data_IF_883993649286
#
_entry.id   IF_883993649286
#
_cell.length_a   1.000
_cell.length_b   1.000
_cell.length_c   1.000
_cell.angle_alpha   90.00
_cell.angle_beta   90.00
_cell.angle_gamma   90.00
#
_symmetry.space_group_name_H-M   'P 1'
#
loop_
_entity.id
_entity.type
_entity.pdbx_description
1 polymer ?
#
# COMPACT_ATOMS: atom_id res chain seq x y z
N UNK A 1 -15.37 10.17 -6.68
CA UNK A 1 -15.14 8.44 -6.80
C UNK A 1 -17.01 7.74 -7.01
N UNK A 2 -17.97 8.41 -6.60
CA UNK A 2 -18.79 7.54 -6.90
C UNK A 2 -19.38 7.02 -8.59
N UNK A 3 -18.87 7.73 -9.32
CA UNK A 3 -18.95 7.56 -10.91
C UNK A 3 -18.05 6.19 -11.67
N UNK A 4 -17.35 6.15 -10.88
CA UNK A 4 -15.97 4.78 -11.25
C UNK A 4 -16.33 3.48 -10.78
N UNK A 5 -17.44 3.35 -9.98
CA UNK A 5 -18.09 1.84 -9.50
C UNK A 5 -18.67 0.96 -10.26
N UNK A 6 -19.31 1.93 -11.32
CA UNK A 6 -20.11 0.86 -12.41
C UNK A 6 -19.22 0.64 -13.43
N UNK A 7 -18.17 1.31 -13.83
CA UNK A 7 -16.89 0.67 -14.92
C UNK A 7 -16.12 0.24 -14.57
N UNK A 8 -15.64 -0.03 -12.98
CA UNK A 8 -15.02 -0.56 -12.41
C UNK A 8 -15.58 -2.41 -12.41
N UNK A 9 -16.70 -2.48 -11.56
CA UNK A 9 -17.65 -3.53 -11.97
C UNK A 9 -17.50 -4.29 -13.80
N UNK A 10 -17.86 -3.60 -14.26
CA UNK A 10 -18.09 -4.07 -15.92
C UNK A 10 -16.77 -4.29 -15.95
N UNK A 11 -15.27 -3.87 -15.94
CA UNK A 11 -13.75 -4.20 -16.53
C UNK A 11 -14.05 -5.81 -15.28
N UNK A 12 -14.37 -5.83 -14.15
CA UNK A 12 -14.39 -6.99 -13.38
C UNK A 12 -15.31 -7.96 -14.57
N UNK A 13 -16.55 -7.87 -14.62
CA UNK A 13 -17.17 -8.44 -15.60
C UNK A 13 -16.91 -9.04 -16.76
N UNK A 14 -15.67 -8.51 -17.72
CA UNK A 14 -14.79 -8.62 -18.72
C UNK A 14 -13.90 -9.78 -18.17
N UNK A 15 -13.05 -9.63 -17.13
CA UNK A 15 -12.37 -10.38 -17.05
C UNK A 15 -12.50 -11.86 -16.21
N UNK A 16 -14.00 -11.80 -15.97
CA UNK A 16 -14.57 -13.66 -15.21
C UNK A 16 -14.93 -14.14 -16.43
N UNK A 17 -15.27 -13.11 -17.42
CA UNK A 17 -16.02 -13.57 -18.62
C UNK A 17 -14.34 -14.19 -19.68
N UNK A 18 -13.45 -13.99 -19.40
CA UNK A 18 -12.13 -13.93 -19.96
C UNK A 18 -11.57 -15.54 -19.09
N UNK A 19 -11.70 -16.06 -17.78
CA UNK A 19 -11.15 -16.32 -17.18
C UNK A 19 -12.41 -17.65 -17.32
N UNK A 20 -13.78 -17.22 -17.77
CA UNK A 20 -14.55 -18.29 -18.24
C UNK A 20 -14.90 -19.02 -16.05
N UNK A 21 -15.39 -17.41 -15.75
CA UNK A 21 -16.02 -17.97 -14.03
C UNK A 21 -17.58 -17.54 -14.28
N UNK A 22 -18.47 -18.60 -13.69
CA UNK A 22 -19.55 -17.33 -13.20
C UNK A 22 -19.78 -15.90 -12.04
N UNK A 23 -18.78 -16.67 -11.18
CA UNK A 23 -18.65 -15.84 -10.06
C UNK A 23 -16.97 -15.59 -9.60
N UNK A 24 -16.97 -14.87 -9.03
CA UNK A 24 -15.75 -14.64 -7.90
C UNK A 24 -16.20 -14.17 -6.80
N UNK A 25 -15.79 -14.58 -5.98
CA UNK A 25 -15.43 -14.49 -4.00
C UNK A 25 -14.43 -13.78 -3.82
N UNK A 26 -15.06 -12.37 -3.18
CA UNK A 26 -14.21 -11.40 -2.47
C UNK A 26 -14.39 -10.96 -1.82
N UNK A 27 -13.36 -10.99 -1.15
CA UNK A 27 -12.96 -11.22 0.80
C UNK A 27 -12.33 -10.24 1.37
N UNK A 28 -11.50 -9.35 0.60
CA UNK A 28 -10.76 -8.21 0.79
C UNK A 28 -12.05 -6.83 0.38
N UNK A 29 -11.28 -6.10 1.81
CA UNK A 29 -12.39 -4.80 2.13
C UNK A 29 -11.45 -3.98 1.24
N UNK A 30 -10.64 -4.17 1.20
CA UNK A 30 -9.75 -3.26 -0.39
C UNK A 30 -10.87 -2.86 -1.61
N UNK A 31 -10.89 -4.72 -1.74
CA UNK A 31 -11.16 -4.96 -3.05
C UNK A 31 -12.76 -4.54 -3.38
N UNK A 32 -13.64 -5.04 -2.17
CA UNK A 32 -14.92 -4.71 -2.29
C UNK A 32 -15.04 -3.04 -2.58
N UNK A 33 -14.50 -2.61 -1.40
CA UNK A 33 -14.70 -1.13 -1.55
C UNK A 33 -14.19 -0.68 -2.79
N UNK A 34 -13.35 -0.78 -3.52
CA UNK A 34 -12.84 -0.46 -4.90
C UNK A 34 -13.78 -1.00 -5.76
N UNK A 35 -15.11 -1.87 -5.21
CA UNK A 35 -16.13 -2.47 -6.63
C UNK A 35 -17.14 -1.33 -6.35
N UNK A 36 -17.53 -0.82 -4.95
CA UNK A 36 -19.02 -0.68 -4.46
C UNK A 36 -18.91 0.11 -3.67
N UNK A 37 -17.69 1.33 -3.48
CA UNK A 37 -17.40 2.29 -1.80
C UNK A 37 -17.49 1.59 -0.94
N UNK A 38 -18.20 0.23 -0.50
CA UNK A 38 -18.70 0.22 1.06
C UNK A 38 -17.62 -0.05 1.80
N UNK A 39 -17.57 0.47 3.14
CA UNK A 39 -16.92 0.95 4.07
C UNK A 39 -16.46 0.25 5.07
N UNK A 40 -17.58 -0.52 5.30
CA UNK A 40 -17.97 -1.65 6.24
C UNK A 40 -16.77 -2.88 6.49
N UNK A 41 -16.44 -3.33 7.57
CA UNK A 41 -14.98 -4.32 7.55
C UNK A 41 -14.91 -5.73 7.70
N UNK A 42 -16.94 -6.60 7.53
CA UNK A 42 -17.09 -7.66 7.38
C UNK A 42 -17.68 -8.11 6.51
N UNK A 43 -17.88 -8.76 5.56
CA UNK A 43 -18.65 -9.45 4.78
C UNK A 43 -17.54 -10.32 3.64
N UNK A 44 -18.18 -10.29 2.42
CA UNK A 44 -17.76 -10.71 1.25
C UNK A 44 -18.62 -10.87 -0.05
N UNK A 45 -18.23 -10.08 -0.91
CA UNK A 45 -18.80 -9.65 -2.06
C UNK A 45 -19.00 -10.64 -2.83
N UNK A 46 -19.74 -11.17 -3.62
CA UNK A 46 -19.76 -12.47 -4.37
C UNK A 46 -20.27 -11.27 -5.77
N UNK A 47 -18.94 -11.31 -7.25
CA UNK A 47 -19.73 -10.72 -8.14
C UNK A 47 -19.76 -11.55 -9.14
N UNK A 48 -20.83 -11.65 -9.93
CA UNK A 48 -21.19 -12.61 -11.07
C UNK A 48 -21.14 -11.32 -12.42
N UNK A 49 -21.81 -12.41 -13.87
CA UNK A 49 -21.30 -12.03 -14.62
C UNK A 49 -22.75 -10.63 -14.88
N UNK A 50 -23.53 -10.13 -14.10
CA UNK A 50 -24.34 -9.76 -14.20
C UNK A 50 -24.98 -8.92 -13.03
N UNK A 51 -24.50 -9.37 -11.94
CA UNK A 51 -25.00 -8.81 -10.68
C UNK A 51 -23.75 -9.23 -9.53
N UNK A 52 -23.68 -7.46 -8.45
CA UNK A 52 -22.93 -7.46 -7.12
C UNK A 52 -24.05 -8.10 -6.44
N UNK A 53 -23.56 -8.97 -5.46
CA UNK A 53 -23.89 -9.05 -3.85
C UNK A 53 -23.29 -9.01 -2.74
N UNK A 54 -23.60 -8.67 -1.63
CA UNK A 54 -22.44 -8.38 -0.47
C UNK A 54 -23.60 -9.35 0.58
N UNK A 55 -22.73 -10.10 0.81
CA UNK A 55 -23.04 -11.04 2.19
C UNK A 55 -22.38 -10.27 3.31
N UNK A 56 -23.08 -9.94 3.96
CA UNK A 56 -22.73 -9.21 5.56
C UNK A 56 -23.75 -9.90 6.56
N UNK A 57 -23.11 -9.33 8.03
CA UNK A 57 -23.61 -9.33 9.19
C UNK A 57 -24.73 -8.00 9.47
N UNK A 58 -25.73 -8.21 10.23
CA UNK A 58 -26.71 -7.15 11.11
C UNK A 58 -26.18 -6.02 11.30
N UNK A 59 -24.79 -5.83 12.02
CA UNK A 59 -24.17 -4.92 11.98
C UNK A 59 -23.90 -3.41 11.53
N UNK A 60 -24.13 -4.42 9.98
CA UNK A 60 -23.70 -3.44 8.83
C UNK A 60 -25.00 -3.15 8.05
N UNK A 61 -25.76 -3.57 7.90
CA UNK A 61 -27.01 -4.09 7.14
C UNK A 61 -27.64 -2.43 6.83
N UNK A 62 -27.59 -1.76 7.79
CA UNK A 62 -27.94 -0.25 7.80
C UNK A 62 -26.87 0.49 6.84
N UNK A 63 -25.58 0.65 7.22
CA UNK A 63 -24.55 0.87 6.71
C UNK A 63 -24.48 0.65 4.89
N UNK A 64 -24.92 -0.41 4.55
CA UNK A 64 -24.78 -1.32 3.32
C UNK A 64 -25.83 -0.55 2.55
N UNK A 65 -27.16 -0.70 3.49
CA UNK A 65 -28.27 0.13 2.20
C UNK A 65 -28.09 1.53 2.50
N UNK A 66 -27.11 2.55 2.72
CA UNK A 66 -26.99 3.77 3.06
C UNK A 66 -25.93 4.20 1.66
N UNK A 67 -24.84 3.23 2.07
CA UNK A 67 -23.57 3.34 0.82
C UNK A 67 -23.68 2.90 -0.66
N UNK A 68 -24.51 1.49 -0.60
CA UNK A 68 -24.45 0.57 -1.82
C UNK A 68 -25.20 1.47 -2.73
N UNK A 69 -25.17 1.18 -4.07
CA UNK A 69 -26.14 1.60 -5.23
C UNK A 69 -25.91 0.33 -5.94
N UNK A 70 -27.16 -0.40 -6.54
CA UNK A 70 -27.27 -1.44 -7.68
C UNK A 70 -26.17 -2.77 -7.06
N UNK A 71 -26.16 -3.14 -5.64
CA UNK A 71 -25.78 -4.29 -5.28
C UNK A 71 -26.99 -4.82 -4.27
N UNK A 72 -26.74 -6.26 -4.58
CA UNK A 72 -28.09 -6.65 -3.12
C UNK A 72 -27.12 -7.00 -2.22
N UNK A 73 -27.53 -6.69 -0.81
CA UNK A 73 -27.23 -7.10 0.28
C UNK A 73 -28.10 -8.19 0.90
N UNK A 74 -26.93 -9.38 1.27
CA UNK A 74 -27.67 -10.13 1.95
C UNK A 74 -27.37 -10.54 3.11
N UNK A 75 -27.72 -10.57 4.49
CA UNK A 75 -27.46 -10.92 6.14
C UNK A 75 -27.87 -12.76 6.42
N UNK A 76 -25.97 -12.57 6.67
CA UNK A 76 -25.74 -14.22 7.08
C UNK A 76 -26.55 -14.80 7.99
N UNK A 77 -27.09 -15.81 7.74
CA UNK A 77 -27.62 -16.16 9.26
C UNK A 77 -26.70 -17.95 10.18
N UNK A 78 -25.40 -18.35 8.97
CA UNK A 78 -25.42 -19.89 9.76
C UNK A 78 -23.56 -19.41 9.50
N UNK A 79 -23.12 -17.83 9.50
CA UNK A 79 -21.56 -17.93 9.35
C UNK A 79 -21.65 -17.32 7.71
N UNK A 80 -20.24 -16.36 7.43
CA UNK A 80 -20.20 -15.73 6.36
C UNK A 80 -20.03 -16.83 5.07
N UNK A 81 -18.90 -17.33 5.28
CA UNK A 81 -18.53 -18.69 4.29
C UNK A 81 -19.72 -19.73 3.80
N UNK A 82 -20.54 -19.86 4.74
CA UNK A 82 -21.52 -21.24 4.66
C UNK A 82 -22.69 -19.80 3.76
N UNK A 83 -22.96 -19.09 4.28
CA UNK A 83 -24.23 -17.95 3.81
C UNK A 83 -23.58 -17.83 2.08
N UNK A 84 -22.27 -17.52 1.76
CA UNK A 84 -21.58 -17.16 0.09
C UNK A 84 -21.83 -18.74 -0.53
N UNK A 85 -21.35 -19.90 0.23
CA UNK A 85 -21.45 -21.11 -0.45
C UNK A 85 -23.18 -21.49 -1.04
N UNK A 86 -23.90 -21.32 0.20
CA UNK A 86 -25.49 -21.14 0.26
C UNK A 86 -25.74 -20.49 -1.04
N UNK A 87 -25.69 -18.96 -1.49
CA UNK A 87 -25.87 -18.06 -2.20
C UNK A 87 -25.16 -18.75 -3.65
N UNK A 88 -24.15 -19.11 -3.70
CA UNK A 88 -23.68 -20.17 -4.65
C UNK A 88 -24.16 -20.63 -5.70
N UNK A 89 -24.45 -21.49 -4.46
CA UNK A 89 -25.56 -23.07 -4.88
C UNK A 89 -26.83 -22.28 -5.68
N UNK A 90 -27.66 -21.67 -5.24
CA UNK A 90 -28.57 -20.68 -5.48
C UNK A 90 -28.51 -19.80 -6.55
N UNK A 91 -27.46 -19.38 -7.01
CA UNK A 91 -27.21 -19.09 -8.26
C UNK A 91 -26.54 -19.67 -9.29
N UNK A 92 -26.64 -21.11 -8.98
CA UNK A 92 -26.09 -22.08 -9.86
C UNK A 92 -24.53 -21.91 -10.71
N UNK A 93 -24.22 -21.31 -9.78
CA UNK A 93 -22.67 -20.84 -9.90
C UNK A 93 -22.21 -22.40 -10.38
N UNK A 94 -21.23 -22.33 -11.34
CA UNK A 94 -20.93 -23.84 -11.47
C UNK A 94 -18.77 -23.98 -11.59
N UNK A 95 -18.34 -22.82 -11.81
CA UNK A 95 -16.94 -22.08 -11.65
C UNK A 95 -16.79 -20.79 -10.76
N UNK A 96 -16.50 -20.62 -9.76
CA UNK A 96 -16.04 -19.55 -8.94
C UNK A 96 -14.65 -19.72 -8.58
N UNK A 97 -14.46 -17.87 -8.65
CA UNK A 97 -13.04 -17.68 -8.47
C UNK A 97 -13.11 -17.24 -7.20
N UNK A 98 -11.69 -17.23 -6.19
CA UNK A 98 -11.31 -16.50 -5.29
C UNK A 98 -9.78 -16.12 -4.88
N UNK A 99 -9.49 -15.72 -4.08
CA UNK A 99 -8.16 -15.55 -4.23
C UNK A 99 -7.87 -15.96 -3.11
N UNK A 100 -6.65 -17.28 -3.45
CA UNK A 100 -6.12 -18.25 -2.22
C UNK A 100 -5.06 -17.58 -1.29
N UNK A 101 -4.77 -16.57 -0.82
CA UNK A 101 -3.99 -15.28 -0.38
C UNK A 101 -5.34 -15.14 0.69
N UNK A 102 -6.85 -14.47 0.50
CA UNK A 102 -7.42 -13.98 1.13
C UNK A 102 -8.23 -15.41 2.13
N UNK A 103 -8.31 -16.10 1.28
CA UNK A 103 -9.36 -17.65 1.77
C UNK A 103 -8.88 -18.71 2.52
N UNK A 104 -8.88 -18.36 4.08
CA UNK A 104 -8.36 -20.07 4.42
C UNK A 104 -8.59 -21.45 3.98
N UNK A 105 -7.70 -22.47 4.14
CA UNK A 105 -8.14 -23.95 4.15
C UNK A 105 -9.55 -24.07 4.82
N UNK A 106 -9.91 -23.95 5.64
CA UNK A 106 -11.34 -24.13 6.58
C UNK A 106 -12.51 -23.14 6.11
N UNK A 107 -12.09 -22.24 5.48
CA UNK A 107 -13.07 -20.92 4.97
C UNK A 107 -13.35 -21.92 3.54
N UNK A 108 -12.37 -22.29 2.58
CA UNK A 108 -12.85 -22.98 1.48
C UNK A 108 -13.14 -24.01 1.81
N UNK A 109 -13.10 -24.98 2.71
CA UNK A 109 -14.13 -26.42 3.15
C UNK A 109 -15.54 -25.75 3.61
N UNK A 110 -15.93 -25.05 4.17
CA UNK A 110 -17.43 -24.33 4.35
C UNK A 110 -17.60 -24.33 3.08
N UNK A 111 -17.02 -22.72 2.34
CA UNK A 111 -17.81 -22.95 0.97
C UNK A 111 -18.01 -23.93 0.14
N UNK A 112 -17.25 -24.95 -0.12
CA UNK A 112 -17.14 -26.26 -1.22
C UNK A 112 -18.46 -26.92 -0.27
N UNK A 113 -18.90 -27.27 0.90
CA UNK A 113 -19.66 -28.49 1.44
C UNK A 113 -21.10 -27.05 1.58
N UNK A 114 -21.14 -25.80 1.81
CA UNK A 114 -22.58 -25.22 1.80
C UNK A 114 -22.83 -25.31 -0.25
N UNK A 115 -21.98 -24.78 -0.84
CA UNK A 115 -21.88 -24.67 -2.70
C UNK A 115 -22.18 -26.48 -3.09
N UNK A 116 -22.00 -26.98 -2.42
CA UNK A 116 -22.49 -28.33 -3.15
C UNK A 116 -21.29 -29.09 -4.31
N UNK A 117 -21.34 -30.05 -5.00
CA UNK A 117 -20.68 -30.72 -5.63
C UNK A 117 -20.55 -30.36 -6.48
N UNK A 118 -21.68 -29.72 -7.35
CA UNK A 118 -21.80 -28.90 -8.49
C UNK A 118 -21.11 -27.79 -8.73
N UNK A 119 -20.59 -27.46 -7.92
CA UNK A 119 -19.95 -25.57 -7.82
C UNK A 119 -18.17 -26.22 -7.31
N UNK A 120 -17.49 -25.91 -9.01
CA UNK A 120 -15.71 -26.05 -9.12
C UNK A 120 -15.53 -24.94 -8.19
N UNK A 121 -14.52 -24.82 -7.68
CA UNK A 121 -13.71 -23.43 -7.19
C UNK A 121 -12.15 -23.49 -7.79
N UNK A 122 -12.01 -21.99 -8.31
CA UNK A 122 -10.98 -21.87 -8.96
C UNK A 122 -10.11 -20.99 -7.85
N UNK A 123 -9.10 -21.20 -7.99
CA UNK A 123 -7.74 -20.36 -7.06
C UNK A 123 -7.72 -19.48 -8.23
N UNK A 124 -7.77 -18.01 -7.86
CA UNK A 124 -7.31 -16.75 -9.20
C UNK A 124 -6.87 -15.91 -8.01
N UNK A 125 -5.33 -15.42 -8.22
CA UNK A 125 -4.60 -14.44 -7.35
C UNK A 125 -4.76 -12.80 -7.98
N UNK A 126 -5.50 -12.08 -7.15
CA UNK A 126 -4.65 -11.10 -7.48
C UNK A 126 -6.21 -10.19 -8.31
N UNK A 127 -6.88 -10.89 -8.84
CA UNK A 127 -8.04 -10.34 -9.71
C UNK A 127 -8.54 -9.68 -10.09
N UNK A 128 -8.85 -8.58 -8.48
CA UNK A 128 -9.41 -7.21 -8.34
C UNK A 128 -8.11 -6.13 -8.79
N UNK A 129 -6.89 -6.96 -7.51
CA UNK A 129 -5.97 -6.20 -7.33
C UNK A 129 -5.06 -5.64 -8.38
N UNK A 130 -5.59 -6.55 -9.83
CA UNK A 130 -5.07 -6.03 -11.07
C UNK A 130 -5.30 -4.88 -11.49
N UNK A 131 -7.04 -4.70 -11.22
CA UNK A 131 -7.59 -3.54 -12.03
C UNK A 131 -7.43 -2.39 -10.59
N UNK A 132 -7.04 -2.40 -9.29
CA UNK A 132 -6.86 -1.41 -7.85
C UNK A 132 -5.32 -0.86 -8.74
N UNK A 133 -4.40 -1.85 -9.39
CA UNK A 133 -3.05 -1.50 -9.48
C UNK A 133 -2.68 -0.23 -10.67
N UNK A 134 -3.99 -0.04 -11.49
CA UNK A 134 -3.82 1.10 -12.43
C UNK A 134 -4.77 2.12 -11.70
N UNK A 135 -4.15 3.45 -11.38
CA UNK A 135 -5.38 4.15 -10.56
C UNK A 135 -6.01 5.25 -11.11
N UNK A 136 -7.34 5.50 -11.39
CA UNK A 136 -7.58 7.02 -11.98
C UNK A 136 -7.86 7.89 -11.61
N UNK A 137 -8.09 9.04 -12.25
CA UNK A 137 -7.80 10.32 -11.66
C UNK A 137 -8.52 10.99 -10.62
N UNK A 138 -9.51 9.97 -10.23
CA UNK A 138 -10.48 10.30 -8.78
C UNK A 138 -9.32 9.94 -7.83
N UNK A 139 -9.10 8.15 -8.01
CA UNK A 139 -8.38 7.94 -6.96
C UNK A 139 -6.62 8.43 -6.78
N UNK A 140 -6.08 9.18 -7.87
CA UNK A 140 -4.75 9.83 -8.25
C UNK A 140 -5.19 11.16 -6.79
N UNK A 141 -6.27 11.82 -7.66
CA UNK A 141 -6.22 13.02 -7.03
C UNK A 141 -6.70 12.80 -4.88
N UNK A 142 -7.29 11.47 -4.81
CA UNK A 142 -7.55 11.16 -3.32
C UNK A 142 -5.83 10.83 -2.75
N UNK A 143 -5.33 10.16 -3.98
CA UNK A 143 -3.68 9.47 -3.63
C UNK A 143 -2.55 10.95 -3.16
N UNK A 144 -3.07 12.56 -3.87
CA UNK A 144 -2.43 13.56 -3.80
C UNK A 144 -2.84 14.11 -2.56
N UNK A 145 -4.25 13.92 -1.61
CA UNK A 145 -4.32 14.63 -1.04
C UNK A 145 -3.47 14.07 0.30
N UNK A 146 -3.53 12.27 0.06
CA UNK A 146 -3.21 11.95 1.42
C UNK A 146 -1.56 12.03 1.41
N UNK A 147 -0.98 12.13 0.55
CA UNK A 147 1.08 12.44 0.23
C UNK A 147 0.83 13.74 1.03
N UNK A 148 0.48 14.82 0.26
CA UNK A 148 0.83 16.23 1.13
C UNK A 148 0.23 15.58 2.41
N UNK A 149 -0.76 15.04 2.75
CA UNK A 149 -0.67 15.39 4.05
C UNK A 149 0.08 14.93 5.22
N UNK A 150 0.67 13.70 4.58
CA UNK A 150 2.00 12.74 5.09
C UNK A 150 3.47 13.53 5.06
N UNK A 151 3.66 14.44 4.05
CA UNK A 151 4.95 15.26 3.93
C UNK A 151 4.54 16.42 4.94
N UNK A 152 3.44 17.00 5.26
CA UNK A 152 3.28 17.89 6.21
C UNK A 152 3.63 17.57 7.88
N UNK A 153 3.25 15.71 7.81
CA UNK A 153 3.22 15.30 8.94
C UNK A 153 5.15 15.16 8.90
N UNK A 154 5.27 14.80 8.20
CA UNK A 154 6.68 14.44 8.68
C UNK A 154 8.01 15.66 8.85
N UNK A 155 7.42 16.39 8.40
CA UNK A 155 8.15 17.56 8.51
C UNK A 155 7.70 18.75 9.95
N UNK A 156 6.41 18.65 10.69
CA UNK A 156 6.28 18.60 11.65
C UNK A 156 7.02 17.97 13.02
N UNK A 157 7.29 16.33 12.29
CA UNK A 157 8.04 15.60 13.25
C UNK A 157 9.32 15.77 13.62
N UNK A 158 9.79 16.27 12.31
CA UNK A 158 11.11 16.83 11.77
C UNK A 158 11.63 18.07 12.87
N UNK A 159 10.93 18.96 12.77
CA UNK A 159 10.51 19.87 13.56
C UNK A 159 10.82 19.68 15.16
N UNK A 160 10.06 18.91 15.65
CA UNK A 160 10.07 18.59 17.41
C UNK A 160 11.12 17.49 17.58
N UNK A 161 12.34 16.89 17.08
CA UNK A 161 13.36 16.33 16.69
C UNK A 161 14.03 17.01 17.95
N UNK A 162 14.45 16.93 19.17
CA UNK A 162 15.60 17.33 20.01
C UNK A 162 16.19 16.78 21.20
N UNK A 163 17.50 16.61 21.40
CA UNK A 163 18.44 15.30 22.40
C UNK A 163 17.12 15.44 23.20
N UNK A 164 16.60 14.29 23.80
CA UNK A 164 15.95 14.05 25.10
C UNK A 164 14.53 13.60 24.73
N UNK A 165 14.07 13.65 23.71
CA UNK A 165 12.70 12.86 23.02
C UNK A 165 12.88 11.48 22.97
N UNK A 166 11.91 10.99 22.80
CA UNK A 166 11.52 9.08 22.70
C UNK A 166 11.27 8.99 21.58
N UNK A 167 11.40 7.99 20.87
CA UNK A 167 11.07 7.14 19.82
C UNK A 167 9.31 7.24 19.64
N UNK A 168 9.14 6.61 21.07
CA UNK A 168 7.60 6.33 21.07
C UNK A 168 6.76 8.30 21.04
N UNK A 169 7.29 8.88 21.63
CA UNK A 169 7.10 10.43 21.80
C UNK A 169 6.78 11.12 20.50
N UNK A 170 7.80 10.88 19.67
CA UNK A 170 7.46 11.26 18.08
C UNK A 170 6.56 10.03 17.36
N UNK A 171 6.62 9.03 17.28
CA UNK A 171 5.41 8.49 16.64
C UNK A 171 4.03 8.29 16.86
N UNK A 172 3.99 8.67 18.71
CA UNK A 172 2.54 8.84 19.15
C UNK A 172 2.18 10.57 18.54
N UNK A 173 3.19 11.54 18.26
CA UNK A 173 2.62 12.86 17.75
C UNK A 173 2.02 12.65 16.43
N UNK A 174 2.91 11.75 15.42
CA UNK A 174 3.12 11.60 14.07
C UNK A 174 1.52 11.02 13.70
N UNK A 175 1.23 10.20 14.67
CA UNK A 175 -0.43 9.54 14.76
C UNK A 175 -1.53 10.13 14.93
N UNK A 176 -1.31 11.38 15.65
CA UNK A 176 -2.19 12.29 16.41
C UNK A 176 -2.22 13.29 15.18
N UNK A 177 -0.96 13.84 14.86
CA UNK A 177 -0.88 15.06 13.86
C UNK A 177 -1.41 14.27 12.52
N UNK A 178 -1.39 12.96 11.97
CA UNK A 178 -2.32 12.32 11.38
C UNK A 178 -3.88 12.55 11.45
N UNK A 179 -4.51 12.32 12.31
CA UNK A 179 -5.53 12.17 12.35
C UNK A 179 -6.36 13.37 12.71
N UNK A 180 -5.63 14.24 13.32
CA UNK A 180 -5.89 15.99 12.97
C UNK A 180 -6.05 16.69 12.01
N UNK A 181 -5.42 15.90 11.04
CA UNK A 181 -5.58 17.08 9.62
C UNK A 181 -6.46 16.10 9.12
N UNK A 182 -7.08 14.99 9.51
CA UNK A 182 -8.77 14.45 9.15
C UNK A 182 -8.48 13.12 8.55
N UNK A 183 -6.94 12.31 8.73
CA UNK A 183 -6.84 11.02 8.22
C UNK A 183 -7.31 10.43 9.36
N UNK A 184 -8.08 8.77 8.64
CA UNK A 184 -8.42 8.03 9.18
C UNK A 184 -7.48 7.32 10.42
N UNK A 185 -6.12 7.12 10.16
CA UNK A 185 -5.09 6.30 10.71
C UNK A 185 -3.80 6.33 9.90
N UNK A 186 -2.79 5.97 10.87
CA UNK A 186 -1.85 5.64 9.95
C UNK A 186 -1.59 4.26 8.94
N UNK A 187 -1.42 4.26 8.03
CA UNK A 187 -1.24 3.54 6.67
C UNK A 187 -0.37 1.61 7.28
N UNK A 188 0.69 2.76 8.30
CA UNK A 188 1.45 1.15 8.83
C UNK A 188 2.10 1.98 10.35
N UNK A 189 2.33 1.12 11.15
CA UNK A 189 2.88 0.59 12.26
C UNK A 189 4.40 2.53 12.23
N UNK A 190 4.47 3.75 12.32
CA UNK A 190 5.35 4.48 12.47
C UNK A 190 6.53 3.97 12.83
N UNK A 191 7.47 4.25 11.63
CA UNK A 191 9.10 3.65 12.29
C UNK A 191 9.73 5.27 12.43
N UNK A 192 10.21 5.43 13.83
CA UNK A 192 11.21 6.32 14.29
C UNK A 192 12.25 5.61 15.04
N UNK A 193 13.35 5.67 14.17
CA UNK A 193 14.37 5.16 14.72
C UNK A 193 15.70 6.25 14.58
N UNK A 194 16.33 6.05 15.66
CA UNK A 194 17.44 6.96 16.36
C UNK A 194 18.90 6.48 16.36
N UNK A 195 19.74 6.76 16.11
CA UNK A 195 21.10 6.35 15.72
C UNK A 195 21.48 5.01 15.50
N UNK A 196 22.07 4.32 15.59
CA UNK A 196 22.25 2.87 15.30
C UNK A 196 20.92 2.45 15.32
N UNK A 197 19.98 2.22 15.51
CA UNK A 197 18.34 2.09 15.62
C UNK A 197 18.45 1.89 14.11
N UNK A 198 18.45 3.58 13.58
CA UNK A 198 18.26 3.40 12.25
C UNK A 198 18.55 2.08 10.99
N UNK A 199 19.72 1.51 11.60
CA UNK A 199 20.31 0.48 10.39
C UNK A 199 18.73 -0.60 10.64
N UNK A 200 18.11 -0.80 11.64
CA UNK A 200 17.10 -1.64 11.29
C UNK A 200 15.81 -0.91 10.21
N UNK A 201 15.76 -1.72 8.88
CA UNK A 201 14.75 -0.54 8.28
C UNK A 201 13.26 -0.99 8.83
N UNK A 202 12.22 -2.11 9.43
CA UNK A 202 11.70 -2.15 10.15
C UNK A 202 11.48 -1.30 11.54
N UNK A 203 12.36 -0.80 12.02
CA UNK A 203 12.14 -0.57 13.29
C UNK A 203 11.05 0.24 14.53
N UNK A 204 10.96 -1.01 15.07
CA UNK A 204 9.58 -0.37 16.27
C UNK A 204 9.84 0.69 17.01
N UNK A 205 9.27 2.20 17.18
CA UNK A 205 9.27 2.60 18.49
C UNK A 205 9.38 2.34 20.15
N UNK A 206 10.65 2.59 19.81
CA UNK A 206 11.40 2.55 21.97
C UNK A 206 11.14 3.68 22.62
N UNK A 207 11.68 3.24 24.27
CA UNK A 207 12.04 3.96 24.68
C UNK A 207 13.40 5.02 24.80
N UNK A 208 13.89 4.96 23.69
CA UNK A 208 15.48 5.30 22.82
C UNK A 208 14.94 6.63 23.19
N UNK A 209 16.10 7.27 23.77
CA UNK A 209 15.91 8.95 23.66
C UNK A 209 16.99 9.34 22.47
N UNK A 210 16.63 10.30 21.86
CA UNK A 210 17.50 10.67 20.72
C UNK A 210 18.99 11.55 21.43
N UNK A 211 19.96 11.42 20.96
CA UNK A 211 21.37 11.68 21.46
C UNK A 211 21.58 12.79 20.28
N UNK A 212 22.74 13.44 20.47
CA UNK A 212 23.21 14.46 19.81
C UNK A 212 24.05 13.32 18.62
N UNK A 213 24.56 14.27 17.49
CA UNK A 213 25.35 12.87 16.21
C UNK A 213 24.21 11.62 16.25
N UNK A 214 23.31 11.55 16.29
CA UNK A 214 22.63 10.43 15.59
C UNK A 214 22.02 10.75 14.71
N UNK A 215 21.86 9.90 13.61
CA UNK A 215 20.49 9.51 12.82
C UNK A 215 19.37 9.49 12.63
N UNK A 216 18.47 9.90 12.38
CA UNK A 216 17.46 9.83 12.68
C UNK A 216 16.45 9.61 11.25
N UNK A 217 15.77 8.35 11.03
CA UNK A 217 14.98 8.02 9.83
C UNK A 217 13.32 7.85 10.70
N UNK A 218 12.32 8.33 9.82
CA UNK A 218 11.38 9.12 10.08
C UNK A 218 10.30 8.39 8.77
N UNK A 219 9.72 7.00 9.10
CA UNK A 219 9.29 6.68 7.95
C UNK A 219 7.64 6.52 8.48
N UNK A 220 6.38 7.21 7.69
CA UNK A 220 4.73 7.01 8.32
C UNK A 220 4.02 7.09 6.70
N UNK A 221 2.92 6.33 6.98
CA UNK A 221 1.88 7.00 5.71
C UNK A 221 0.80 7.44 6.39
N UNK A 222 -0.18 7.96 5.99
CA UNK A 222 -1.32 8.34 6.76
C UNK A 222 -2.56 7.47 5.17
N UNK A 223 -3.92 7.33 5.65
CA UNK A 223 -4.90 7.06 5.37
C UNK A 223 -5.72 7.71 5.08
N UNK A 224 -6.32 8.57 4.18
CA UNK A 224 -7.25 9.53 3.99
C UNK A 224 -8.03 9.25 2.46
N UNK A 225 -9.54 8.97 3.26
CA UNK A 225 -10.46 8.72 2.30
C UNK A 225 -10.46 7.13 1.14
N UNK A 226 -9.67 6.47 2.31
CA UNK A 226 -9.11 5.05 2.25
C UNK A 226 -7.67 4.65 1.69
N UNK A 227 -7.14 6.01 1.06
CA UNK A 227 -6.03 6.00 0.34
C UNK A 227 -5.01 5.94 1.00
N UNK A 228 -3.65 5.39 1.15
CA UNK A 228 -2.36 5.31 1.47
C UNK A 228 -1.50 6.25 0.76
N UNK A 229 -0.98 6.89 1.71
CA UNK A 229 0.41 7.47 1.35
C UNK A 229 1.60 6.89 1.88
N UNK A 230 2.75 7.07 1.25
CA UNK A 230 4.33 6.52 2.57
C UNK A 230 5.33 7.60 2.38
N UNK A 231 5.82 7.71 2.94
CA UNK A 231 6.89 8.79 2.36
C UNK A 231 7.88 8.54 4.22
N UNK A 232 9.52 8.50 3.32
CA UNK A 232 10.78 8.38 4.52
C UNK A 232 11.13 9.60 4.23
N UNK A 233 11.78 10.27 5.42
CA UNK A 233 12.66 10.81 5.81
C UNK A 233 13.99 10.91 6.89
N UNK A 234 15.42 11.07 6.15
CA UNK A 234 16.30 10.70 7.10
C UNK A 234 17.09 12.07 7.28
N UNK A 235 17.27 12.60 8.62
CA UNK A 235 18.20 13.67 8.96
C UNK A 235 19.17 13.21 10.09
N UNK A 236 19.98 14.17 10.50
CA UNK A 236 20.86 14.19 11.68
C UNK A 236 20.99 15.77 12.43
N UNK A 237 20.79 14.64 13.79
CA UNK A 237 20.98 15.79 15.05
C UNK A 237 22.44 15.98 15.07
N UNK A 238 22.83 17.52 14.74
CA UNK A 238 23.96 18.11 15.01
C UNK A 238 24.97 18.38 13.40
N UNK A 239 26.11 18.28 13.76
CA UNK A 239 26.83 18.52 12.54
C UNK A 239 26.89 16.58 12.20
N UNK A 240 27.10 16.41 10.96
CA UNK A 240 27.06 15.02 10.01
C UNK A 240 28.29 15.34 9.84
N UNK A 241 29.07 13.70 10.02
CA UNK A 241 30.38 13.51 9.57
C UNK A 241 30.42 13.53 7.88
N UNK A 242 31.58 13.70 7.27
CA UNK A 242 31.83 13.34 5.75
C UNK A 242 31.03 12.38 5.23
N UNK A 243 31.44 11.00 5.72
CA UNK A 243 31.02 10.07 5.88
C UNK A 243 29.37 9.85 5.59
N UNK A 244 28.60 10.39 6.24
CA UNK A 244 27.07 10.52 6.43
C UNK A 244 26.76 11.39 5.60
N UNK A 245 27.36 12.39 5.43
CA UNK A 245 26.85 13.24 3.73
C UNK A 245 26.88 12.49 2.37
N UNK A 246 27.71 11.71 2.49
CA UNK A 246 28.45 11.28 1.43
C UNK A 246 27.21 9.88 1.21
N UNK A 247 26.94 9.44 2.18
CA UNK A 247 26.04 7.78 2.59
C UNK A 247 24.27 8.60 1.86
N UNK A 248 24.72 9.54 2.43
CA UNK A 248 23.32 10.40 2.53
C UNK A 248 23.17 11.00 0.70
N UNK A 249 24.27 11.62 0.12
CA UNK A 249 23.95 11.86 -0.96
C UNK A 249 23.90 10.35 -2.08
N UNK A 250 24.44 9.48 -1.75
CA UNK A 250 24.34 7.83 -2.62
C UNK A 250 22.74 7.44 -2.61
N UNK A 251 22.12 7.78 -1.77
CA UNK A 251 20.45 7.10 -1.54
C UNK A 251 20.23 7.99 -2.42
N UNK A 252 20.47 9.91 -2.28
CA UNK A 252 19.59 10.57 -2.86
C UNK A 252 19.64 10.84 -4.53
N UNK A 253 20.71 10.18 -4.85
CA UNK A 253 21.17 10.15 -6.26
C UNK A 253 20.48 8.50 -7.04
N UNK A 254 20.50 7.71 -6.00
CA UNK A 254 20.25 6.42 -5.85
C UNK A 254 18.66 6.82 -6.07
N UNK A 255 17.47 7.45 -5.60
CA UNK A 255 16.06 7.40 -5.44
C UNK A 255 15.99 8.00 -6.69
N UNK A 256 16.69 9.06 -7.05
CA UNK A 256 16.77 10.37 -8.44
C UNK A 256 16.44 8.99 -9.61
N UNK A 257 17.79 8.51 -9.66
CA UNK A 257 17.93 7.35 -10.51
C UNK A 257 16.59 6.01 -10.87
N UNK A 258 16.19 6.05 -9.62
CA UNK A 258 15.28 5.17 -9.70
C UNK A 258 13.90 5.74 -10.22
N UNK A 259 14.00 6.93 -10.09
CA UNK A 259 12.55 7.66 -10.66
C UNK A 259 12.61 8.29 -11.94
N UNK A 260 13.66 8.32 -12.14
CA UNK A 260 14.15 8.74 -13.80
C UNK A 260 14.03 7.36 -14.41
N UNK A 261 14.54 6.51 -14.18
CA UNK A 261 13.79 5.12 -14.72
C UNK A 261 11.89 4.47 -15.25
N UNK A 262 11.64 5.39 -13.95
CA UNK A 262 10.25 4.67 -14.08
C UNK A 262 9.45 5.93 -15.52
N UNK A 263 8.57 4.70 -16.32
CA UNK A 263 8.21 4.45 -17.08
C UNK A 263 7.06 3.52 -17.85
N UNK A 264 6.18 3.74 -18.52
CA UNK A 264 5.21 2.80 -19.10
C UNK A 264 6.11 1.76 -19.68
N UNK A 265 5.89 0.76 -19.67
CA UNK A 265 6.74 -0.51 -19.82
C UNK A 265 8.05 -0.65 -19.30
N UNK A 266 8.50 -0.19 -18.61
CA UNK A 266 9.39 -0.40 -18.18
C UNK A 266 9.19 -1.22 -17.05
N UNK A 267 10.33 -2.21 -16.38
CA UNK A 267 9.43 -3.49 -15.37
C UNK A 267 10.34 -3.22 -14.31
N UNK A 268 9.82 -3.26 -12.95
CA UNK A 268 10.05 -3.10 -11.96
C UNK A 268 11.58 -3.37 -11.48
N UNK A 269 12.29 -4.78 -12.20
CA UNK A 269 13.33 -5.18 -11.93
C UNK A 269 14.33 -3.97 -12.74
N UNK A 270 14.22 -3.10 -13.91
CA UNK A 270 14.64 -1.81 -14.19
C UNK A 270 14.90 -0.77 -13.45
N UNK A 271 13.77 -0.88 -12.82
CA UNK A 271 13.74 0.53 -11.94
C UNK A 271 14.56 -0.14 -10.54
N UNK A 272 14.44 -1.29 -10.04
CA UNK A 272 15.38 -1.50 -8.93
C UNK A 272 16.86 -1.84 -9.54
N UNK A 273 17.34 -1.86 -11.03
CA UNK A 273 18.32 -1.86 -11.21
C UNK A 273 19.26 -0.56 -10.87
N UNK A 274 18.56 0.28 -11.72
CA UNK A 274 18.66 1.86 -11.43
C UNK A 274 19.14 1.83 -10.58
N UNK A 275 18.84 1.73 -8.95
CA UNK A 275 19.00 2.60 -8.02
C UNK A 275 20.38 1.98 -7.33
N UNK A 276 20.38 0.52 -7.68
CA UNK A 276 21.36 -0.14 -7.05
C UNK A 276 22.61 -0.39 -7.88
N UNK A 277 22.52 0.61 -9.24
CA UNK A 277 23.97 0.85 -9.84
C UNK A 277 24.60 2.05 -9.47
N UNK A 278 23.90 3.21 -8.80
CA UNK A 278 24.22 4.17 -8.31
C UNK A 278 24.89 3.63 -6.87
N UNK A 279 24.03 2.85 -6.09
CA UNK A 279 24.55 2.41 -4.89
C UNK A 279 26.61 1.67 -4.98
N UNK A 280 26.10 0.77 -6.23
CA UNK A 280 27.04 0.18 -6.28
C UNK A 280 28.24 1.16 -6.66
N UNK A 281 28.01 1.99 -7.32
CA UNK A 281 29.29 3.17 -7.34
C UNK A 281 29.88 3.82 -6.36
N UNK A 282 29.20 4.02 -5.42
CA UNK A 282 29.55 4.20 -3.84
C UNK A 282 29.81 3.25 -3.00
N UNK A 283 30.04 1.59 -3.34
CA UNK A 283 30.21 0.22 -2.66
C UNK A 283 29.55 0.46 -1.49
N UNK A 284 28.01 1.24 -1.76
CA UNK A 284 27.13 0.36 -0.93
C UNK A 284 25.75 -0.36 -1.21
N UNK A 285 25.53 -1.33 -2.05
CA UNK A 285 24.53 -2.06 -2.88
C UNK A 285 24.82 -2.56 -1.98
N UNK A 286 25.58 -3.30 -0.89
CA UNK A 286 25.87 -4.34 -0.12
C UNK A 286 24.71 -4.40 0.84
N UNK A 287 24.98 -2.89 1.64
CA UNK A 287 23.79 -2.29 2.65
C UNK A 287 22.47 -2.39 2.22
N UNK A 288 22.19 -2.12 1.31
CA UNK A 288 20.49 -2.08 0.25
C UNK A 288 19.53 -3.45 0.37
N UNK A 289 19.07 -3.55 1.53
CA UNK A 289 19.02 -4.98 1.72
C UNK A 289 17.69 -5.64 1.79
N UNK A 290 16.74 -4.72 1.18
CA UNK A 290 15.38 -4.42 0.37
C UNK A 290 15.11 -4.16 -0.49
N UNK A 291 13.80 -3.91 -1.41
CA UNK A 291 13.26 -3.96 -2.97
C UNK A 291 13.32 -2.24 -2.79
N UNK A 292 13.45 -1.92 -3.78
CA UNK A 292 13.25 -0.20 -4.27
C UNK A 292 11.74 0.12 -4.08
N UNK A 293 10.86 -0.42 -4.36
CA UNK A 293 9.79 -0.08 -3.87
C UNK A 293 8.35 -1.10 -3.81
N UNK A 294 7.41 -0.55 -3.47
CA UNK A 294 6.32 -1.46 -4.33
C UNK A 294 5.32 -0.74 -4.45
N UNK A 295 3.68 -1.41 -5.19
CA UNK A 295 2.59 -0.60 -5.25
C UNK A 295 2.34 0.28 -4.14
N UNK A 296 1.14 1.25 -4.12
CA UNK A 296 0.17 1.95 -3.15
C UNK A 296 -1.02 2.26 -3.98
N UNK A 297 -1.94 2.15 -2.68
CA UNK A 297 -2.98 2.79 -2.90
C UNK A 297 -4.35 2.44 -2.14
N UNK A 298 -5.05 1.45 -2.15
CA UNK A 298 -5.75 1.29 -0.71
C UNK A 298 -5.33 0.39 -0.27
N UNK A 299 -4.31 -0.20 -0.29
CA UNK A 299 -3.54 -1.06 0.81
C UNK A 299 -2.15 0.08 0.73
N UNK A 300 -1.28 -0.53 1.76
CA UNK A 300 0.01 -0.04 1.76
C UNK A 300 1.40 -0.74 0.69
N UNK A 301 0.49 -1.88 0.43
CA UNK A 301 1.54 -2.69 -0.16
C UNK A 301 0.81 -3.40 -1.23
N UNK A 302 0.93 -2.80 -2.47
CA UNK A 302 0.13 -3.31 -3.60
C UNK A 302 1.03 -3.70 -4.71
N UNK A 303 0.69 -4.32 -5.73
CA UNK A 303 1.11 -4.42 -7.10
C UNK A 303 1.30 -3.33 -7.99
N UNK A 304 2.65 -2.99 -8.37
CA UNK A 304 3.58 -3.76 -9.24
C UNK A 304 4.87 -3.69 -7.96
N UNK A 305 5.61 -4.38 -7.96
CA UNK A 305 6.84 -4.72 -7.11
C UNK A 305 8.09 -3.99 -8.10
N UNK A 306 9.10 -2.99 -7.14
CA UNK A 306 10.41 -2.84 -7.83
C UNK A 306 11.34 -3.69 -7.12
N UNK A 307 11.45 -4.66 -7.39
CA UNK A 307 12.63 -5.44 -6.90
C UNK A 307 13.09 -6.28 -8.30
N UNK A 308 14.60 -6.50 -8.03
CA UNK A 308 15.71 -7.76 -8.49
C UNK A 308 14.59 -8.31 -9.26
N UNK A 309 14.58 -8.42 -10.11
CA UNK A 309 14.65 -9.62 -11.40
C UNK A 309 12.85 -9.70 -11.28
N UNK A 310 12.50 -8.89 -11.21
CA UNK A 310 10.70 -8.25 -11.59
C UNK A 310 10.23 -8.09 -13.08
N UNK A 311 9.75 -9.16 -13.47
CA UNK A 311 9.32 -8.26 -14.79
C UNK A 311 8.16 -7.75 -15.14
N UNK A 312 7.29 -7.81 -14.48
CA UNK A 312 5.97 -6.68 -14.12
C UNK A 312 6.43 -5.45 -14.89
N UNK A 313 5.48 -5.05 -16.17
CA UNK A 313 6.04 -3.80 -16.39
C UNK A 313 4.98 -2.43 -15.99
N UNK A 314 5.42 -1.59 -15.31
CA UNK A 314 4.71 -1.00 -15.55
C UNK A 314 4.02 0.20 -16.63
N UNK A 315 2.78 0.53 -15.55
CA UNK A 315 1.65 1.12 -16.76
C UNK A 315 1.05 1.88 -16.16
N UNK A 316 0.56 3.36 -17.16
CA UNK A 316 0.12 4.42 -16.70
C UNK A 316 -1.04 4.35 -15.49
N UNK A 317 -1.10 4.92 -14.41
CA UNK A 317 -1.68 5.38 -13.63
C UNK A 317 -1.26 3.78 -12.62
N UNK A 318 -0.39 3.68 -12.68
CA UNK A 318 0.37 2.75 -11.51
C UNK A 318 0.86 3.75 -10.43
N UNK A 319 1.13 3.80 -9.07
CA UNK A 319 1.52 4.39 -7.92
C UNK A 319 2.22 3.65 -7.12
N UNK A 320 3.35 3.85 -7.02
CA UNK A 320 4.54 3.06 -6.69
C UNK A 320 5.28 4.12 -5.60
N UNK A 321 5.84 3.60 -4.66
CA UNK A 321 7.31 3.78 -3.94
C UNK A 321 8.87 3.42 -4.30
N UNK A 322 9.11 4.35 -4.08
CA UNK A 322 10.61 4.86 -4.43
C UNK A 322 11.67 5.22 -3.19
N UNK A 323 12.16 4.04 -2.51
CA UNK A 323 12.78 4.18 -1.55
C UNK A 323 14.00 3.72 -1.15
N UNK A 324 14.99 3.90 -1.97
CA UNK A 324 16.13 3.09 -1.16
C UNK A 324 16.69 3.50 -0.77
N UNK A 325 17.86 2.55 0.20
CA UNK A 325 18.15 2.96 1.57
C UNK A 325 19.36 2.11 1.96
N UNK A 326 20.29 2.57 2.83
CA UNK A 326 21.60 2.03 3.24
C UNK A 326 21.23 1.72 5.01
N UNK A 327 21.81 0.41 5.24
CA UNK A 327 21.54 -0.04 6.86
C UNK A 327 23.11 -0.53 7.17
N UNK A 328 23.46 0.77 8.31
CA UNK A 328 25.04 -0.05 8.26
C UNK A 328 24.63 -0.17 10.08
N UNK A 329 24.98 -1.71 10.57
CA UNK A 329 25.10 -2.08 11.76
C UNK A 329 25.81 -1.15 12.59
N UNK A 330 25.52 -1.09 13.95
CA UNK A 330 26.55 -0.18 15.12
C UNK A 330 26.21 1.29 14.47
N UNK A 331 25.86 1.97 13.25
CA UNK A 331 26.29 3.53 12.99
C UNK A 331 24.63 3.84 12.59
N UNK A 332 23.88 3.25 12.01
CA UNK A 332 22.33 3.27 11.56
C UNK A 332 22.26 3.87 10.27
N UNK A 333 20.89 4.02 9.57
CA UNK A 333 20.71 3.88 8.06
C UNK A 333 19.99 5.17 7.57
N UNK A 334 20.03 5.06 6.52
CA UNK A 334 19.40 6.96 5.71
C UNK A 334 18.57 5.68 4.59
N UNK A 335 17.27 6.30 4.39
CA UNK A 335 16.43 5.83 3.53
C UNK A 335 15.47 7.26 2.86
N UNK A 336 15.42 7.50 1.68
CA UNK A 336 14.58 8.49 1.48
C UNK A 336 13.89 8.31 0.40
N UNK A 337 12.54 8.10 0.43
CA UNK A 337 11.20 7.84 -0.17
C UNK A 337 9.85 8.66 -0.23
N UNK A 338 9.43 8.37 -1.79
CA UNK A 338 8.45 9.33 -2.28
C UNK A 338 7.58 8.32 -3.02
N UNK A 339 6.06 8.37 -3.17
CA UNK A 339 5.16 8.13 -3.77
C UNK A 339 5.20 8.79 -5.12
N UNK A 340 5.56 7.61 -6.27
CA UNK A 340 5.30 8.26 -7.29
C UNK A 340 4.62 7.70 -8.61
N UNK A 341 3.74 8.28 -9.37
CA UNK A 341 2.79 7.90 -10.29
C UNK A 341 3.43 8.02 -11.70
N UNK A 342 3.07 6.85 -12.21
CA UNK A 342 3.65 6.75 -13.62
C UNK A 342 3.00 7.32 -14.59
N UNK A 343 3.32 8.07 -14.96
CA UNK A 343 2.56 9.02 -16.73
C UNK A 343 3.53 8.78 -17.63
N UNK A 344 2.79 9.14 -19.22
CA UNK A 344 3.58 9.28 -20.05
C UNK A 344 4.41 10.67 -20.11
N UNK A 345 5.68 10.26 -20.33
CA UNK A 345 6.50 11.17 -20.78
C UNK A 345 7.10 11.76 -19.43
N UNK A 346 6.58 12.81 -18.33
CA UNK A 346 6.98 13.25 -17.22
C UNK A 346 6.60 12.34 -16.06
N UNK A 347 7.67 12.15 -15.06
CA UNK A 347 7.03 11.07 -13.82
C UNK A 347 6.23 12.33 -13.07
N UNK A 348 5.59 11.96 -11.92
CA UNK A 348 4.54 12.93 -10.64
C UNK A 348 5.19 12.20 -9.47
N UNK A 349 5.64 13.30 -9.10
CA UNK A 349 6.03 12.88 -7.24
C UNK A 349 4.54 13.40 -6.59
N UNK A 350 4.49 12.61 -5.81
CA UNK A 350 2.87 13.24 -5.06
C UNK A 350 3.61 13.60 -3.67
N UNK A 351 4.19 13.20 -3.08
CA UNK A 351 5.10 13.76 -1.79
C UNK A 351 5.85 14.59 -2.04
N UNK A 352 5.62 15.95 -1.01
CA UNK A 352 6.04 17.33 -1.05
C UNK A 352 7.37 17.52 -0.21
N UNK A 353 7.80 16.95 0.91
CA UNK A 353 8.50 17.08 1.84
C UNK A 353 9.77 17.09 0.85
N UNK A 354 10.72 18.29 1.58
CA UNK A 354 12.33 18.68 1.19
C UNK A 354 13.06 17.14 1.02
N UNK A 355 13.97 16.77 0.32
CA UNK A 355 14.49 15.60 0.10
C UNK A 355 15.94 16.27 0.70
N UNK A 356 16.38 17.36 1.04
CA UNK A 356 17.66 18.09 1.39
C UNK A 356 18.31 17.73 2.49
N UNK A 357 19.48 16.86 2.54
CA UNK A 357 19.85 16.75 3.77
C UNK A 357 19.81 17.74 5.21
N UNK A 358 19.00 17.31 6.14
CA UNK A 358 18.23 18.38 7.03
C UNK A 358 19.40 17.91 8.69
N UNK A 359 20.44 19.13 8.38
CA UNK A 359 21.35 19.21 10.01
C UNK A 359 20.64 19.99 11.46
N UNK A 360 20.04 19.33 12.38
CA UNK A 360 19.50 19.85 13.11
C UNK A 360 20.47 19.92 14.49
#
# INVERSE_FOLDING_TARGET
>A
MANSYPRRTQELQQLLRKESLDALLITSPADWYYLTGFTGEAGALIASQRHLTLVTDGRFTVQAAEELRGVTVVEQKEGLYRSCGELLKNLRARKVGFDPNQVTVAHCQLLRTAAGKATQFKQIAGLVASLRARKDPAELAQMRKAALLASEVVESAIGMLKPGVREFEIAAEIEYQMRKRGASGAAFESIVAFGARAACPHARPTAKRLRKNELVVLDLGAILGKYCSDITRTVYVGKAPARIRLWYQAVLEAQAAAIAAIGPGKSGGEVDAAARGVLAAYRLDQYFVHSTGHGLGLEVHEDPRLAKGQKTQLALGNVVTIEPGVYIAGVGGIRIEDDVVVHQGRTEVLTRASRDFIEL
#
